data_IF_357516056870
#
_entry.id   IF_357516056870
#
_cell.length_a   1.000
_cell.length_b   1.000
_cell.length_c   1.000
_cell.angle_alpha   90.00
_cell.angle_beta   90.00
_cell.angle_gamma   90.00
#
_symmetry.space_group_name_H-M   'P 1'
#
loop_
_entity.id
_entity.type
_entity.pdbx_description
1 polymer ?
#
# COMPACT_ATOMS: atom_id res chain seq x y z
N UNK A 1 -19.28 -22.73 -14.89
CA UNK A 1 -19.36 -22.10 -13.64
C UNK A 1 -19.58 -20.30 -14.14
N UNK A 2 -20.58 -19.77 -13.19
CA UNK A 2 -20.53 -18.31 -13.89
C UNK A 2 -20.15 -17.44 -13.01
N UNK A 3 -19.36 -16.56 -13.68
CA UNK A 3 -18.31 -15.91 -13.47
C UNK A 3 -18.41 -15.06 -12.27
N UNK A 4 -17.70 -14.93 -11.36
CA UNK A 4 -18.29 -13.98 -10.52
C UNK A 4 -18.06 -12.50 -10.06
N UNK A 5 -17.62 -11.89 -11.11
CA UNK A 5 -17.12 -11.32 -11.51
C UNK A 5 -17.38 -10.80 -13.21
N UNK A 6 -17.64 -9.68 -13.43
CA UNK A 6 -17.58 -9.13 -14.77
C UNK A 6 -16.37 -7.93 -14.72
N UNK A 7 -15.83 -8.17 -16.48
CA UNK A 7 -14.60 -7.57 -17.00
C UNK A 7 -14.65 -6.85 -18.29
N UNK A 8 -14.66 -5.28 -18.36
CA UNK A 8 -14.90 -4.73 -19.75
C UNK A 8 -13.87 -3.82 -20.07
N UNK A 9 -13.25 -3.35 -20.40
CA UNK A 9 -12.72 -2.49 -21.23
C UNK A 9 -13.37 -1.33 -22.30
N UNK A 10 -13.54 -0.34 -22.17
CA UNK A 10 -14.14 0.35 -22.91
C UNK A 10 -13.49 0.98 -23.93
N UNK A 11 -13.75 1.41 -25.25
CA UNK A 11 -13.77 2.12 -26.70
C UNK A 11 -12.23 2.80 -26.09
N UNK A 12 -12.15 3.72 -25.10
CA UNK A 12 -11.28 5.08 -24.59
C UNK A 12 -10.18 4.49 -23.69
N UNK A 13 -10.57 3.09 -23.22
CA UNK A 13 -9.78 1.90 -22.59
C UNK A 13 -9.72 2.01 -21.32
N UNK A 14 -10.77 2.73 -20.50
CA UNK A 14 -10.93 2.36 -19.32
C UNK A 14 -11.33 0.64 -19.07
N UNK A 15 -10.35 0.60 -17.69
CA UNK A 15 -11.02 -0.98 -17.32
C UNK A 15 -11.84 -1.03 -16.34
N UNK A 16 -12.97 -1.72 -16.70
CA UNK A 16 -14.40 -1.76 -15.72
C UNK A 16 -14.48 -3.23 -15.41
N UNK A 17 -14.57 -3.21 -13.77
CA UNK A 17 -14.63 -4.74 -12.96
C UNK A 17 -16.00 -4.49 -12.18
N UNK A 18 -16.93 -5.24 -12.26
CA UNK A 18 -18.15 -5.17 -11.95
C UNK A 18 -18.35 -6.79 -11.02
N UNK A 19 -18.80 -6.55 -10.06
CA UNK A 19 -19.43 -7.71 -9.08
C UNK A 19 -20.61 -7.12 -8.37
N UNK A 20 -21.59 -8.00 -8.64
CA UNK A 20 -22.85 -7.86 -8.12
C UNK A 20 -22.81 -8.61 -6.61
N UNK A 21 -23.27 -7.85 -5.51
CA UNK A 21 -23.44 -8.31 -4.33
C UNK A 21 -24.83 -7.83 -3.22
N UNK A 22 -25.75 -8.45 -3.33
CA UNK A 22 -27.34 -8.58 -2.60
C UNK A 22 -27.45 -8.30 -1.30
N UNK A 23 -26.00 -8.12 -0.72
CA UNK A 23 -26.53 -8.38 0.86
C UNK A 23 -26.96 -7.05 1.62
N UNK A 24 -26.75 -6.30 0.90
CA UNK A 24 -27.09 -4.43 2.26
C UNK A 24 -27.03 -3.86 0.60
N UNK A 25 -27.73 -3.19 0.85
CA UNK A 25 -28.15 -2.00 -0.24
C UNK A 25 -27.52 -1.11 -0.39
N UNK A 26 -26.29 -1.22 -0.77
CA UNK A 26 -24.91 -0.44 -0.68
C UNK A 26 -24.57 -0.93 -2.02
N UNK A 27 -23.63 0.29 -2.55
CA UNK A 27 -22.09 -0.11 -3.73
C UNK A 27 -21.58 1.27 -3.32
N UNK A 28 -20.02 0.27 -3.67
CA UNK A 28 -18.79 0.54 -3.44
C UNK A 28 -18.15 0.89 -5.04
N UNK A 29 -17.81 2.17 -5.08
CA UNK A 29 -16.83 2.45 -6.49
C UNK A 29 -15.53 2.77 -6.45
N UNK A 30 -14.61 2.15 -7.15
CA UNK A 30 -13.35 2.89 -6.85
C UNK A 30 -12.57 2.77 -8.33
N UNK A 31 -12.17 4.17 -8.23
CA UNK A 31 -11.38 4.83 -9.43
C UNK A 31 -9.70 4.10 -9.14
N UNK A 32 -8.86 3.37 -9.93
CA UNK A 32 -7.65 3.25 -9.51
C UNK A 32 -6.73 4.11 -11.32
N UNK A 33 -5.76 4.81 -10.24
CA UNK A 33 -4.67 5.23 -11.44
C UNK A 33 -3.59 4.65 -11.41
N UNK A 34 -2.82 3.89 -12.25
CA UNK A 34 -1.50 3.37 -12.44
C UNK A 34 -0.08 4.52 -12.13
N UNK A 35 -0.39 5.54 -10.95
CA UNK A 35 0.58 6.69 -11.13
C UNK A 35 0.47 6.48 -9.24
N UNK A 36 1.80 6.25 -8.90
CA UNK A 36 1.72 6.06 -7.66
C UNK A 36 3.64 7.09 -7.06
N UNK A 37 3.99 6.62 -6.20
CA UNK A 37 5.68 7.71 -5.93
C UNK A 37 6.87 6.81 -6.76
N UNK A 38 6.38 5.87 -7.39
CA UNK A 38 7.40 5.11 -8.35
C UNK A 38 7.51 5.89 -10.02
N UNK A 39 6.64 6.38 -9.91
CA UNK A 39 6.34 6.95 -11.20
C UNK A 39 6.98 8.35 -11.24
N UNK A 40 7.38 9.10 -10.10
CA UNK A 40 8.25 10.11 -10.13
C UNK A 40 9.68 10.36 -10.90
N UNK A 41 9.95 11.12 -10.13
CA UNK A 41 11.57 11.73 -10.75
C UNK A 41 12.59 12.20 -9.65
N UNK A 42 13.53 12.55 -9.55
CA UNK A 42 14.19 13.07 -8.26
C UNK A 42 13.96 15.17 -8.65
N UNK A 43 14.00 15.62 -7.74
CA UNK A 43 12.73 16.92 -8.13
C UNK A 43 11.44 17.36 -8.02
N UNK A 44 10.76 16.16 -7.84
CA UNK A 44 9.31 16.14 -8.10
C UNK A 44 8.80 14.53 -6.81
N UNK A 45 9.38 14.45 -5.99
CA UNK A 45 9.01 13.36 -5.52
C UNK A 45 7.75 14.06 -4.44
N UNK A 46 6.90 13.34 -3.99
CA UNK A 46 5.57 13.83 -3.52
C UNK A 46 4.85 14.62 -4.12
N UNK A 47 4.45 14.35 -5.85
CA UNK A 47 3.98 14.86 -6.80
C UNK A 47 2.47 13.94 -6.61
N UNK A 48 3.20 12.57 -6.72
CA UNK A 48 1.08 11.90 -6.78
C UNK A 48 0.34 12.20 -5.57
N UNK A 49 1.07 12.20 -4.51
CA UNK A 49 0.16 12.58 -2.90
C UNK A 49 0.00 13.81 -3.36
N UNK A 50 0.13 14.84 -3.68
CA UNK A 50 -0.24 16.32 -3.89
C UNK A 50 -1.16 16.15 -4.75
N UNK A 51 -0.84 15.12 -6.07
CA UNK A 51 -2.23 15.35 -7.16
C UNK A 51 -3.12 14.73 -6.46
N UNK A 52 -3.12 14.04 -5.64
CA UNK A 52 -4.41 13.55 -4.72
C UNK A 52 -5.28 14.61 -4.11
N UNK A 53 -4.16 15.41 -3.34
CA UNK A 53 -5.08 16.52 -2.49
C UNK A 53 -6.09 17.59 -3.55
N UNK A 54 -5.18 17.75 -4.63
CA UNK A 54 -5.48 18.91 -5.58
C UNK A 54 -6.75 18.05 -6.51
N UNK A 55 -7.00 16.69 -6.29
CA UNK A 55 -8.35 16.64 -6.91
C UNK A 55 -9.67 17.05 -5.50
N UNK A 56 -9.53 16.84 -4.60
CA UNK A 56 -10.69 17.48 -3.41
C UNK A 56 -10.76 19.14 -3.64
N UNK A 57 -10.25 19.88 -4.38
CA UNK A 57 -10.27 20.95 -4.44
C UNK A 57 -11.47 21.64 -5.94
N UNK A 58 -11.92 20.05 -6.50
CA UNK A 58 -13.50 20.50 -7.00
C UNK A 58 -12.95 20.98 -8.84
N UNK A 59 -14.24 20.93 -8.82
CA UNK A 59 -13.86 21.33 -10.90
C UNK A 59 -15.26 21.90 -10.86
N UNK A 60 -15.09 22.37 -12.12
CA UNK A 60 -16.23 23.92 -12.76
C UNK A 60 -17.64 23.19 -11.78
N UNK A 61 -17.80 21.84 -12.47
CA UNK A 61 -19.28 21.52 -12.09
C UNK A 61 -19.51 20.81 -10.57
N UNK A 62 -18.34 20.24 -9.88
CA UNK A 62 -18.02 20.05 -8.55
C UNK A 62 -17.60 20.92 -7.69
N UNK A 63 -17.87 22.18 -7.27
CA UNK A 63 -16.87 22.83 -6.43
C UNK A 63 -16.42 22.27 -5.10
N UNK A 64 -15.41 22.62 -4.53
CA UNK A 64 -14.49 21.52 -3.12
C UNK A 64 -15.61 22.03 -2.43
N UNK A 65 -16.59 23.03 -2.00
CA UNK A 65 -17.14 23.21 -0.85
C UNK A 65 -18.71 22.60 -1.20
N UNK A 66 -19.11 21.92 -2.42
CA UNK A 66 -20.13 20.86 -2.25
C UNK A 66 -19.94 19.69 -2.69
N UNK A 67 -18.40 19.40 -2.89
CA UNK A 67 -18.28 17.66 -2.94
C UNK A 67 -18.77 16.62 -1.97
N UNK A 68 -17.94 17.33 -0.38
CA UNK A 68 -17.99 16.59 0.51
C UNK A 68 -19.83 16.64 1.18
N UNK A 69 -20.30 17.87 0.90
CA UNK A 69 -21.60 17.65 1.51
C UNK A 69 -22.49 16.93 0.73
N UNK A 70 -22.30 17.19 -0.69
CA UNK A 70 -22.96 15.95 -1.59
C UNK A 70 -23.05 14.61 -1.18
N UNK A 71 -21.67 14.19 -1.15
CA UNK A 71 -21.50 12.92 -0.42
C UNK A 71 -22.29 12.51 0.67
N UNK A 72 -22.22 13.13 1.65
CA UNK A 72 -22.54 13.25 3.18
C UNK A 72 -23.94 13.79 2.87
N UNK A 73 -24.69 14.43 2.26
CA UNK A 73 -26.26 14.59 2.64
C UNK A 73 -26.53 13.08 2.51
N UNK A 74 -26.37 12.19 1.10
CA UNK A 74 -26.95 11.24 0.08
C UNK A 74 -26.05 9.99 1.36
N UNK A 75 -25.74 9.97 2.41
CA UNK A 75 -24.94 8.78 3.29
C UNK A 75 -24.00 8.13 2.58
N UNK A 76 -23.41 8.75 1.79
CA UNK A 76 -21.95 8.21 1.57
C UNK A 76 -21.17 8.40 2.34
N UNK A 77 -19.53 7.81 1.94
CA UNK A 77 -18.27 8.37 2.81
C UNK A 77 -17.40 8.00 1.26
N UNK A 78 -16.42 8.67 1.46
CA UNK A 78 -15.50 8.77 0.53
C UNK A 78 -13.77 8.94 1.35
N UNK A 79 -13.31 8.86 0.49
CA UNK A 79 -12.05 8.96 0.57
C UNK A 79 -10.63 8.32 -0.46
N UNK A 80 -9.88 9.07 -0.57
CA UNK A 80 -8.77 8.69 -1.07
C UNK A 80 -7.20 7.96 -0.95
N UNK A 81 -6.33 7.41 -1.36
CA UNK A 81 -5.22 7.18 -0.90
C UNK A 81 -3.96 7.01 -2.02
N UNK A 82 -2.89 7.82 -2.33
CA UNK A 82 -1.94 7.30 -3.01
C UNK A 82 -0.91 5.95 -2.05
N UNK A 83 -0.25 5.31 -3.40
CA UNK A 83 0.70 4.77 -2.85
C UNK A 83 1.71 4.50 -3.88
N UNK A 84 2.71 3.56 -3.40
CA UNK A 84 4.43 3.38 -4.21
C UNK A 84 3.62 3.49 -5.64
N UNK A 85 2.45 2.36 -6.22
CA UNK A 85 2.33 1.69 -7.67
C UNK A 85 0.77 2.47 -8.28
N UNK A 86 0.13 3.11 -7.13
CA UNK A 86 -1.53 3.78 -7.70
C UNK A 86 -1.17 4.68 -6.88
N UNK A 87 -2.44 5.73 -7.18
CA UNK A 87 -3.65 6.70 -6.74
C UNK A 87 -4.72 6.32 -6.80
N UNK A 88 -5.89 6.03 -5.63
CA UNK A 88 -7.28 5.71 -5.68
C UNK A 88 -8.20 6.31 -5.05
N UNK A 89 -9.70 6.80 -5.70
CA UNK A 89 -10.07 7.45 -5.05
C UNK A 89 -11.32 6.46 -4.91
N UNK A 90 -12.46 6.87 -3.85
CA UNK A 90 -13.18 5.83 -3.55
C UNK A 90 -14.31 6.54 -3.02
N UNK A 91 -15.90 6.16 -3.31
CA UNK A 91 -17.44 6.43 -2.17
C UNK A 91 -17.60 5.37 -2.23
N UNK A 92 -18.65 4.87 -0.92
CA UNK A 92 -19.42 3.81 -0.65
C UNK A 92 -20.79 4.66 -0.75
N UNK A 93 -21.98 4.33 -1.04
CA UNK A 93 -23.10 4.90 -1.00
C UNK A 93 -24.17 4.22 -1.03
N UNK A 94 -25.21 4.55 -0.88
CA UNK A 94 -26.47 3.84 -1.11
C UNK A 94 -26.76 3.58 -2.42
N UNK A 95 -27.34 2.43 -2.50
CA UNK A 95 -27.50 1.77 -3.88
C UNK A 95 -28.10 2.68 -5.42
N UNK A 96 -28.60 3.44 -4.55
CA UNK A 96 -29.66 4.58 -5.15
C UNK A 96 -29.19 5.86 -5.48
N UNK A 97 -28.04 5.91 -4.82
CA UNK A 97 -27.21 7.58 -5.01
C UNK A 97 -25.87 7.08 -5.25
N UNK A 98 -25.32 6.12 -6.01
CA UNK A 98 -23.65 5.72 -6.73
C UNK A 98 -23.24 6.32 -7.45
N UNK A 99 -24.56 6.80 -8.47
CA UNK A 99 -24.78 7.80 -9.45
C UNK A 99 -23.95 8.92 -9.46
N UNK A 100 -23.88 9.74 -8.27
CA UNK A 100 -23.36 10.88 -7.92
C UNK A 100 -21.71 10.86 -7.61
N UNK A 101 -21.68 9.73 -7.21
CA UNK A 101 -19.83 9.14 -6.81
C UNK A 101 -19.30 8.92 -8.40
N UNK A 102 -20.18 7.77 -9.26
CA UNK A 102 -19.46 7.51 -10.59
C UNK A 102 -19.15 9.01 -11.71
N UNK A 103 -19.85 9.95 -11.22
CA UNK A 103 -19.99 11.39 -11.98
C UNK A 103 -19.16 12.03 -11.24
N UNK A 104 -18.50 12.37 -10.28
CA UNK A 104 -17.92 12.90 -9.08
C UNK A 104 -16.38 12.73 -9.77
N UNK A 105 -16.56 11.31 -9.69
CA UNK A 105 -15.40 10.70 -10.66
C UNK A 105 -14.90 10.82 -11.87
N UNK A 106 -15.77 10.85 -12.79
CA UNK A 106 -15.26 11.03 -13.93
C UNK A 106 -15.15 12.31 -14.74
N UNK A 107 -15.84 13.53 -13.63
CA UNK A 107 -15.35 14.69 -14.02
C UNK A 107 -14.16 14.99 -13.65
N UNK A 108 -14.05 14.96 -12.38
CA UNK A 108 -12.36 15.05 -12.03
C UNK A 108 -11.35 14.23 -12.29
N UNK A 109 -11.54 13.56 -13.18
CA UNK A 109 -10.52 12.46 -14.58
C UNK A 109 -10.22 13.49 -15.11
N UNK A 110 -10.81 14.51 -15.78
CA UNK A 110 -10.53 15.53 -16.45
C UNK A 110 -10.59 16.95 -16.67
N UNK A 111 -10.97 17.53 -15.33
CA UNK A 111 -12.12 18.97 -15.14
C UNK A 111 -11.37 18.99 -13.46
N UNK A 112 -10.42 18.51 -12.99
CA UNK A 112 -10.04 19.05 -11.82
C UNK A 112 -9.10 20.17 -12.42
N UNK A 113 -9.66 21.43 -11.25
CA UNK A 113 -8.90 22.80 -11.11
C UNK A 113 -7.36 22.66 -9.93
N UNK A 114 -6.47 23.19 -10.87
CA UNK A 114 -5.26 23.25 -10.16
C UNK A 114 -5.18 24.77 -10.13
N UNK A 115 -6.21 25.32 -9.18
CA UNK A 115 -6.23 26.93 -9.10
C UNK A 115 -4.51 27.52 -7.93
N UNK A 116 -3.81 28.43 -8.56
CA UNK A 116 -2.49 28.70 -7.86
C UNK A 116 -3.03 29.04 -6.47
N UNK A 117 -3.78 29.36 -6.07
CA UNK A 117 -3.89 29.92 -4.79
C UNK A 117 -4.84 28.53 -3.91
N UNK A 118 -5.10 27.85 -4.49
CA UNK A 118 -5.20 25.97 -3.85
C UNK A 118 -4.05 25.15 -3.62
N UNK A 119 -3.20 25.59 -4.91
CA UNK A 119 -1.76 24.93 -4.70
C UNK A 119 -1.37 25.26 -3.60
N UNK A 120 -0.97 27.11 -3.21
CA UNK A 120 -0.06 27.71 -2.85
C UNK A 120 -0.72 27.43 -1.16
N UNK A 121 -2.40 27.07 -0.98
CA UNK A 121 -2.15 26.75 0.52
C UNK A 121 -2.78 25.67 1.17
N UNK A 122 -2.48 24.50 -0.71
CA UNK A 122 -2.31 23.13 -0.22
C UNK A 122 -0.46 23.02 0.06
N UNK A 123 0.13 23.13 -0.46
CA UNK A 123 1.36 23.02 -0.26
C UNK A 123 1.78 23.00 1.31
N UNK A 124 1.15 23.86 2.06
CA UNK A 124 1.26 24.57 3.45
C UNK A 124 1.07 23.01 4.24
N UNK A 125 -0.41 22.71 3.62
CA UNK A 125 -0.66 21.15 4.14
C UNK A 125 0.28 20.21 4.29
N UNK A 126 0.08 19.84 2.73
CA UNK A 126 1.45 18.95 2.44
C UNK A 126 2.73 19.06 2.72
N UNK A 127 3.36 19.98 3.04
CA UNK A 127 4.78 20.39 3.78
C UNK A 127 4.01 19.74 5.74
N UNK A 128 3.05 20.39 6.25
CA UNK A 128 2.74 19.53 7.36
C UNK A 128 2.49 18.61 7.96
N UNK A 129 1.92 17.89 6.89
CA UNK A 129 1.76 16.01 7.27
C UNK A 129 3.11 15.77 7.01
N UNK A 130 4.19 16.06 6.28
CA UNK A 130 5.53 15.73 6.06
C UNK A 130 6.35 16.00 7.37
N UNK A 131 6.60 16.99 8.16
CA UNK A 131 6.42 17.69 9.62
C UNK A 131 5.93 17.11 10.40
N UNK A 132 4.64 16.33 10.38
CA UNK A 132 4.22 15.88 11.29
C UNK A 132 4.65 14.50 11.21
N UNK A 133 4.90 13.65 10.21
CA UNK A 133 5.34 12.28 9.89
C UNK A 133 7.03 12.22 10.23
N UNK A 134 7.81 13.38 10.34
CA UNK A 134 8.91 13.68 10.77
C UNK A 134 9.17 13.34 12.34
N UNK A 135 7.98 13.78 13.18
CA UNK A 135 7.61 13.49 14.29
C UNK A 135 7.51 11.89 14.86
N UNK A 136 7.50 10.82 13.99
CA UNK A 136 7.58 9.68 14.33
C UNK A 136 9.17 8.70 14.30
N UNK A 137 9.26 8.46 15.11
CA UNK A 137 10.28 7.62 15.06
C UNK A 137 10.53 6.49 14.08
N UNK A 138 9.03 6.09 14.14
CA UNK A 138 9.29 4.84 12.87
C UNK A 138 9.30 4.80 11.30
N UNK A 139 8.71 6.38 11.60
CA UNK A 139 8.49 6.94 10.30
C UNK A 139 10.14 7.57 9.54
N UNK A 140 10.49 7.80 10.49
CA UNK A 140 12.09 8.53 10.28
C UNK A 140 12.77 7.27 9.87
N UNK A 141 12.92 6.03 10.64
CA UNK A 141 13.85 4.89 10.44
C UNK A 141 12.92 4.22 8.96
N UNK A 142 11.99 3.92 9.03
CA UNK A 142 11.54 3.62 8.00
C UNK A 142 12.07 3.91 6.32
N UNK A 143 11.75 5.88 6.65
CA UNK A 143 12.48 6.01 5.45
C UNK A 143 13.91 6.21 5.15
N UNK A 144 14.67 6.21 5.97
CA UNK A 144 16.11 5.56 6.35
C UNK A 144 16.71 4.30 5.76
N UNK A 145 15.81 3.22 5.98
CA UNK A 145 15.61 1.75 5.78
C UNK A 145 15.57 1.77 3.86
N UNK A 146 14.43 2.57 3.77
CA UNK A 146 13.68 1.88 2.54
C UNK A 146 15.27 2.84 1.37
N UNK A 147 15.01 4.19 1.89
CA UNK A 147 15.97 4.95 0.89
C UNK A 147 17.78 4.14 0.66
N UNK A 148 17.73 3.38 2.00
CA UNK A 148 19.24 2.51 2.00
C UNK A 148 18.98 1.30 1.26
N UNK A 149 17.62 1.09 1.04
CA UNK A 149 17.48 -0.70 0.09
C UNK A 149 17.81 -0.36 -1.21
N UNK A 150 16.88 0.60 -1.52
CA UNK A 150 16.76 1.37 -2.54
C UNK A 150 17.87 2.22 -3.21
N UNK A 151 18.51 1.26 -4.27
CA UNK A 151 19.85 2.34 -5.22
C UNK A 151 19.44 2.75 -6.43
N UNK A 152 18.45 2.45 -7.21
CA UNK A 152 18.31 3.09 -8.66
C UNK A 152 16.56 2.58 -9.11
N UNK A 153 16.14 1.97 -8.45
CA UNK A 153 14.38 1.52 -8.38
C UNK A 153 13.69 3.26 -7.82
N UNK A 154 12.84 3.31 -8.16
CA UNK A 154 12.08 4.90 -7.41
C UNK A 154 11.43 4.48 -5.93
N UNK A 155 11.07 3.48 -6.05
CA UNK A 155 10.73 2.91 -4.01
C UNK A 155 11.70 3.72 -3.53
N UNK A 156 12.87 3.92 -3.42
CA UNK A 156 13.88 4.60 -2.68
C UNK A 156 13.11 5.81 -1.63
N UNK A 157 12.11 6.39 -2.36
CA UNK A 157 11.61 7.71 -1.29
C UNK A 157 10.13 7.22 -1.14
N UNK A 158 9.76 7.98 0.14
CA UNK A 158 8.57 8.05 0.98
C UNK A 158 7.70 8.69 -0.23
N UNK A 159 6.39 8.37 -0.30
CA UNK A 159 5.25 8.79 -0.82
C UNK A 159 4.53 10.14 -0.70
N UNK A 160 5.23 10.68 0.51
CA UNK A 160 4.86 12.25 0.73
C UNK A 160 5.88 12.59 -0.05
N UNK A 161 6.95 12.35 -0.77
CA UNK A 161 7.80 13.50 -1.12
C UNK A 161 8.84 13.75 0.12
N UNK A 162 10.31 14.45 -0.71
CA UNK A 162 11.08 14.98 0.40
C UNK A 162 10.91 16.28 0.05
N UNK A 163 11.02 17.17 1.37
CA UNK A 163 10.59 18.11 1.83
C UNK A 163 11.54 19.41 0.73
N UNK A 164 12.36 19.45 0.12
CA UNK A 164 13.11 20.45 -0.96
C UNK A 164 12.26 20.52 -2.31
N UNK A 165 11.60 19.26 -2.97
CA UNK A 165 11.10 18.71 -3.73
C UNK A 165 9.42 19.75 -3.96
N UNK A 166 9.06 19.53 -2.37
CA UNK A 166 7.86 20.10 -2.17
C UNK A 166 7.76 21.13 -1.87
N UNK A 167 8.62 22.29 -1.70
CA UNK A 167 8.77 23.54 -1.60
C UNK A 167 8.62 24.45 -3.09
N UNK A 168 9.86 23.55 -3.74
CA UNK A 168 9.94 23.66 -5.45
C UNK A 168 9.19 23.42 -6.61
N UNK A 169 8.24 21.92 -6.64
CA UNK A 169 7.14 22.39 -7.41
C UNK A 169 5.90 23.26 -7.55
N UNK A 170 5.69 23.42 -9.31
CA UNK A 170 4.95 24.23 -9.51
C UNK A 170 3.77 24.09 -9.53
N UNK A 171 2.75 24.99 -9.71
CA UNK A 171 1.27 24.88 -10.50
C UNK A 171 1.96 23.65 -11.96
N UNK A 172 2.22 24.29 -12.68
CA UNK A 172 2.51 23.76 -14.13
C UNK A 172 3.06 22.51 -13.69
N UNK A 173 4.26 21.50 -12.52
CA UNK A 173 4.53 20.58 -12.58
C UNK A 173 3.05 19.36 -12.07
N UNK A 174 2.18 19.90 -11.00
CA UNK A 174 1.27 19.10 -10.71
C UNK A 174 0.04 19.00 -11.87
N UNK A 175 0.09 19.99 -12.71
CA UNK A 175 -1.06 20.09 -13.69
C UNK A 175 -1.10 19.23 -14.60
N UNK A 176 0.94 19.25 -14.88
CA UNK A 176 1.55 18.34 -16.07
C UNK A 176 1.28 16.92 -15.48
N UNK A 177 1.51 15.99 -14.18
CA UNK A 177 1.57 15.06 -13.64
C UNK A 177 0.21 14.76 -13.96
N UNK A 178 -0.63 15.59 -13.60
CA UNK A 178 -2.19 15.28 -13.70
C UNK A 178 -2.48 15.13 -15.45
N UNK A 179 -2.45 15.36 -15.93
CA UNK A 179 -2.96 15.42 -17.48
C UNK A 179 -1.95 14.13 -17.70
N UNK A 180 -0.68 13.64 -17.57
CA UNK A 180 -0.59 12.75 -18.12
C UNK A 180 -0.75 11.50 -17.37
N UNK A 181 -1.19 11.37 -16.11
CA UNK A 181 -1.92 9.75 -15.80
C UNK A 181 -2.96 9.84 -15.14
N UNK A 182 -3.93 10.70 -14.83
CA UNK A 182 -5.04 10.84 -14.58
C UNK A 182 -6.06 10.63 -16.00
N UNK A 183 -6.30 9.21 -16.56
CA UNK A 183 -6.60 9.05 -17.97
C UNK A 183 -7.59 7.70 -18.26
N UNK A 184 -8.64 7.60 -18.93
CA UNK A 184 -9.07 6.09 -18.81
C UNK A 184 -8.48 5.11 -19.04
N UNK A 185 -7.15 5.45 -19.79
CA UNK A 185 -6.58 4.36 -20.62
C UNK A 185 -5.36 4.18 -19.45
N UNK A 186 -5.55 4.64 -18.46
CA UNK A 186 -4.55 4.19 -17.38
C UNK A 186 -5.24 4.00 -16.14
N UNK A 187 -6.53 4.01 -16.33
CA UNK A 187 -7.34 3.59 -15.14
C UNK A 187 -7.91 2.51 -14.83
N UNK A 188 -8.42 1.74 -14.07
CA UNK A 188 -9.37 0.98 -13.51
C UNK A 188 -10.50 1.60 -12.75
N UNK A 189 -11.73 1.21 -13.62
CA UNK A 189 -12.95 1.88 -12.12
C UNK A 189 -13.48 -0.41 -11.45
N UNK A 190 -13.27 -0.19 -10.44
CA UNK A 190 -13.78 -1.58 -9.55
C UNK A 190 -14.92 -0.98 -9.10
N UNK A 191 -16.21 -1.90 -9.04
CA UNK A 191 -17.43 -1.04 -8.37
C UNK A 191 -18.34 -2.78 -7.99
N UNK A 192 -18.65 -2.80 -6.83
CA UNK A 192 -19.06 -3.81 -6.06
C UNK A 192 -20.26 -3.30 -5.02
N UNK A 193 -21.24 -4.58 -4.99
CA UNK A 193 -22.75 -3.91 -4.25
C UNK A 193 -23.74 -4.50 -5.32
N UNK A 194 -25.10 -3.81 -4.58
CA UNK A 194 -26.43 -4.30 -4.74
C UNK A 194 -26.69 -3.02 -5.96
N UNK A 195 -26.05 -3.66 -7.19
CA UNK A 195 -26.69 -2.84 -8.74
C UNK A 195 -26.72 -4.76 -9.94
N UNK A 196 -27.46 -4.22 -11.01
CA UNK A 196 -27.46 -5.78 -11.77
C UNK A 196 -25.90 -5.06 -13.04
N UNK A 197 -25.67 -6.02 -13.47
CA UNK A 197 -24.38 -5.45 -13.84
C UNK A 197 -24.51 -4.89 -15.38
N UNK A 198 -25.45 -5.30 -16.25
CA UNK A 198 -25.96 -4.96 -17.32
C UNK A 198 -26.36 -3.48 -17.17
N UNK A 199 -26.93 -3.16 -16.51
CA UNK A 199 -27.36 -1.26 -15.79
C UNK A 199 -26.51 -0.57 -15.67
N UNK A 200 -25.50 -1.15 -14.03
CA UNK A 200 -24.29 -0.49 -13.98
C UNK A 200 -23.47 -0.35 -15.14
N UNK A 201 -23.26 -1.61 -15.95
CA UNK A 201 -22.01 -1.21 -17.38
C UNK A 201 -22.61 -0.23 -18.42
N UNK A 202 -24.10 -0.09 -18.42
CA UNK A 202 -24.89 0.96 -19.42
C UNK A 202 -24.55 2.39 -18.93
N UNK A 203 -24.63 2.47 -17.84
CA UNK A 203 -24.39 4.09 -16.96
C UNK A 203 -23.18 4.39 -17.45
N UNK A 204 -22.24 3.51 -16.90
CA UNK A 204 -20.15 3.81 -16.75
C UNK A 204 -20.26 3.83 -18.14
N UNK A 205 -20.53 3.36 -18.54
CA UNK A 205 -20.31 3.36 -20.47
C UNK A 205 -20.78 5.16 -20.80
N UNK A 206 -22.19 5.48 -20.35
CA UNK A 206 -22.69 6.74 -20.91
C UNK A 206 -22.08 8.27 -20.00
N UNK A 207 -21.68 7.83 -18.97
CA UNK A 207 -20.49 8.46 -17.79
C UNK A 207 -19.45 8.72 -18.76
N UNK A 208 -18.36 7.41 -18.45
CA UNK A 208 -17.02 7.45 -19.12
C UNK A 208 -17.11 7.56 -20.79
N UNK A 209 -17.95 6.76 -21.23
CA UNK A 209 -17.39 6.55 -22.77
C UNK A 209 -17.18 7.45 -23.57
N UNK A 210 -17.87 8.88 -22.93
CA UNK A 210 -17.46 10.19 -23.11
C UNK A 210 -15.97 10.84 -23.32
N UNK A 211 -15.51 10.26 -22.15
CA UNK A 211 -13.95 10.39 -21.64
C UNK A 211 -12.84 10.53 -22.89
N UNK A 212 -11.80 10.93 -23.13
CA UNK A 212 -11.00 10.82 -24.62
C UNK A 212 -10.35 10.39 -23.72
N UNK A 213 -9.42 9.21 -24.68
CA UNK A 213 -8.32 8.44 -24.75
C UNK A 213 -6.63 9.45 -24.13
N UNK A 214 -6.38 9.14 -23.22
CA UNK A 214 -5.25 9.99 -22.47
C UNK A 214 -3.91 9.23 -23.63
N UNK A 215 -2.85 10.20 -23.99
CA UNK A 215 -1.73 9.45 -24.50
C UNK A 215 -1.56 8.43 -22.72
N UNK A 216 -0.41 7.13 -24.21
CA UNK A 216 0.13 6.24 -22.71
C UNK A 216 1.32 6.95 -21.95
N UNK A 217 1.13 6.81 -21.01
CA UNK A 217 1.83 7.28 -20.05
C UNK A 217 3.07 6.89 -20.05
N UNK A 218 4.51 7.48 -19.50
CA UNK A 218 6.40 7.08 -19.36
C UNK A 218 5.73 5.74 -18.49
N UNK A 219 6.46 4.67 -18.90
CA UNK A 219 6.75 3.97 -17.37
C UNK A 219 8.20 3.98 -16.98
N UNK A 220 8.58 4.30 -16.01
CA UNK A 220 9.91 4.43 -14.87
C UNK A 220 10.28 2.88 -15.22
N UNK A 221 11.29 2.54 -15.95
CA UNK A 221 11.48 0.68 -15.96
C UNK A 221 12.84 0.71 -14.92
N UNK A 222 13.32 0.81 -13.75
CA UNK A 222 14.60 1.08 -13.53
C UNK A 222 14.36 0.21 -12.30
N UNK A 223 14.71 -1.30 -12.74
CA UNK A 223 15.08 -2.64 -11.69
C UNK A 223 16.44 -2.35 -10.62
N UNK A 224 15.76 -2.66 -9.45
CA UNK A 224 17.18 -2.58 -8.54
C UNK A 224 17.90 -4.08 -8.39
N UNK A 225 18.96 -3.36 -8.67
CA UNK A 225 20.41 -4.24 -9.06
C UNK A 225 20.44 -5.41 -7.41
N UNK A 226 20.75 -6.40 -7.87
CA UNK A 226 21.02 -7.36 -6.60
C UNK A 226 21.72 -6.83 -5.35
N UNK A 227 20.94 -6.93 -4.14
CA UNK A 227 22.09 -6.50 -2.89
C UNK A 227 23.56 -7.03 -2.98
N UNK A 228 24.54 -6.87 -2.57
CA UNK A 228 26.04 -7.06 -2.48
C UNK A 228 26.58 -7.41 -1.35
N UNK A 229 26.12 -6.66 -0.41
CA UNK A 229 26.10 -6.65 0.97
C UNK A 229 25.31 -5.74 2.28
N UNK A 230 25.33 -6.54 3.20
CA UNK A 230 24.47 -6.28 4.32
C UNK A 230 24.49 -3.96 4.79
N UNK A 231 23.73 -3.55 4.52
CA UNK A 231 23.91 -2.46 4.80
C UNK A 231 23.47 -2.27 6.01
N UNK A 232 23.73 -1.31 7.09
CA UNK A 232 23.44 -0.57 8.30
C UNK A 232 23.61 0.70 8.85
N UNK A 233 22.30 1.32 9.43
CA UNK A 233 22.20 2.59 9.50
C UNK A 233 21.98 2.78 10.73
N UNK A 234 22.23 4.44 11.36
CA UNK A 234 21.67 4.55 12.60
C UNK A 234 20.95 6.41 12.40
N UNK A 235 19.53 6.01 13.05
CA UNK A 235 18.84 7.40 12.78
C UNK A 235 18.80 7.67 14.18
N UNK A 236 18.84 9.13 14.51
CA UNK A 236 19.27 9.49 15.85
C UNK A 236 18.08 10.93 15.95
N UNK A 237 17.02 10.70 16.45
CA UNK A 237 16.17 11.62 16.60
C UNK A 237 15.11 11.55 18.30
N UNK A 238 14.33 12.47 18.15
CA UNK A 238 13.49 12.69 19.76
C UNK A 238 12.79 11.32 20.36
N UNK A 239 12.66 11.36 20.93
CA UNK A 239 11.94 10.50 22.25
C UNK A 239 12.90 9.69 23.15
N UNK A 240 12.22 8.10 23.84
CA UNK A 240 12.72 7.42 24.81
C UNK A 240 13.07 6.17 24.40
N UNK A 241 12.47 5.58 22.85
CA UNK A 241 12.39 4.51 22.62
C UNK A 241 13.83 4.22 21.55
N UNK A 242 14.16 2.94 21.92
CA UNK A 242 15.03 2.39 21.01
C UNK A 242 14.15 1.29 19.61
N UNK A 243 14.53 1.69 18.43
CA UNK A 243 13.87 0.92 17.60
C UNK A 243 14.89 0.33 16.55
N UNK A 244 14.74 -1.13 16.41
CA UNK A 244 15.21 -1.94 14.81
C UNK A 244 14.27 -1.93 14.18
N UNK A 245 14.50 -1.60 12.48
CA UNK A 245 13.76 -2.29 11.34
C UNK A 245 14.74 -3.09 10.54
N UNK A 246 14.58 -4.31 10.45
CA UNK A 246 15.62 -5.20 9.24
C UNK A 246 14.62 -5.53 8.38
N UNK A 247 15.27 -5.22 7.40
CA UNK A 247 14.52 -4.89 5.67
C UNK A 247 15.19 -5.72 4.98
N UNK A 248 14.31 -7.05 4.43
CA UNK A 248 14.83 -7.85 3.12
C UNK A 248 14.33 -7.06 1.92
N UNK A 249 15.12 -7.44 1.08
CA UNK A 249 14.62 -7.32 -0.46
C UNK A 249 13.40 -8.59 -1.15
N UNK A 250 12.42 -8.35 -1.34
CA UNK A 250 11.04 -9.23 -1.02
C UNK A 250 10.65 -9.40 -2.40
N UNK A 251 10.08 -10.34 -3.08
CA UNK A 251 9.64 -10.28 -4.36
C UNK A 251 8.13 -9.58 -4.47
N UNK A 252 8.04 -9.39 -5.43
CA UNK A 252 6.87 -8.98 -6.39
C UNK A 252 5.69 -9.63 -5.84
N UNK A 253 4.19 -9.05 -6.11
CA UNK A 253 3.11 -9.51 -5.29
C UNK A 253 2.80 -10.73 -6.58
N UNK A 254 2.54 -10.70 -8.08
CA UNK A 254 2.83 -11.06 -9.11
C UNK A 254 3.43 -12.50 -9.08
N UNK A 255 4.85 -12.40 -8.35
CA UNK A 255 5.69 -13.42 -8.45
C UNK A 255 5.39 -14.74 -7.68
N UNK A 256 5.11 -15.83 -8.05
CA UNK A 256 4.66 -17.09 -6.78
C UNK A 256 5.94 -17.23 -5.66
N UNK A 257 6.88 -17.02 -5.87
CA UNK A 257 7.62 -16.98 -4.29
C UNK A 257 7.24 -16.07 -3.13
N UNK A 258 5.84 -14.55 -3.56
CA UNK A 258 5.60 -14.07 -2.67
C UNK A 258 4.62 -14.88 -1.59
N UNK A 259 4.29 -15.84 -2.32
CA UNK A 259 2.93 -16.79 -1.49
C UNK A 259 3.93 -17.43 0.12
N UNK A 260 5.16 -18.46 -0.57
CA UNK A 260 5.89 -18.64 0.42
C UNK A 260 6.15 -17.77 1.59
N UNK A 261 6.82 -16.09 1.32
CA UNK A 261 7.20 -15.47 2.06
C UNK A 261 6.20 -14.66 2.84
N UNK A 262 4.71 -14.78 2.47
CA UNK A 262 3.64 -14.20 3.41
C UNK A 262 3.55 -15.06 4.15
N UNK A 263 3.87 -16.45 4.37
CA UNK A 263 3.64 -18.12 5.05
C UNK A 263 4.78 -17.83 6.07
N UNK A 264 6.26 -17.01 5.61
CA UNK A 264 7.01 -16.90 6.67
C UNK A 264 6.85 -15.88 7.28
N UNK A 265 6.36 -14.72 6.83
CA UNK A 265 5.95 -13.31 8.01
C UNK A 265 4.62 -13.88 8.47
N UNK A 266 3.89 -14.58 8.49
CA UNK A 266 3.25 -15.33 9.83
C UNK A 266 3.51 -15.86 10.37
N UNK A 267 4.86 -16.56 10.28
CA UNK A 267 5.58 -17.57 11.61
C UNK A 267 6.37 -17.10 12.14
N UNK A 268 7.50 -15.83 11.41
CA UNK A 268 7.75 -15.07 12.22
C UNK A 268 7.65 -13.69 12.68
N UNK A 269 6.49 -13.22 12.42
CA UNK A 269 6.19 -11.77 13.09
C UNK A 269 4.71 -11.89 13.90
N UNK A 270 4.22 -12.83 12.92
CA UNK A 270 2.59 -12.84 12.67
C UNK A 270 2.06 -12.75 11.44
N UNK A 271 0.42 -13.25 11.20
CA UNK A 271 0.02 -12.33 10.15
C UNK A 271 -0.02 -11.07 9.76
N UNK A 272 0.61 -10.41 8.83
CA UNK A 272 0.10 -9.13 8.46
C UNK A 272 -1.10 -9.35 7.42
N UNK A 273 -2.00 -7.67 7.49
CA UNK A 273 -2.54 -8.00 6.48
C UNK A 273 -2.03 -6.85 4.96
N UNK A 274 -2.67 -7.71 3.76
CA UNK A 274 -2.60 -7.01 2.83
C UNK A 274 -3.84 -5.89 2.09
N UNK A 275 -4.56 -5.57 2.98
CA UNK A 275 -5.24 -4.18 3.14
C UNK A 275 -5.17 -3.90 4.15
N UNK A 276 -5.14 -2.16 3.61
CA UNK A 276 -4.53 -0.96 4.31
C UNK A 276 -5.59 -0.83 5.11
N UNK A 277 -7.04 -0.92 4.84
CA UNK A 277 -8.26 -1.05 5.82
C UNK A 277 -8.37 -1.84 6.93
N UNK A 278 -7.11 -2.84 7.29
CA UNK A 278 -7.16 -3.45 8.35
C UNK A 278 -8.46 -4.62 8.08
N UNK A 279 -8.19 -5.66 8.83
CA UNK A 279 -8.84 -7.61 8.86
C UNK A 279 -8.90 -7.14 10.36
N UNK A 280 -8.63 -6.31 11.29
CA UNK A 280 -8.67 -6.56 12.15
C UNK A 280 -7.01 -7.04 13.33
N UNK A 281 -6.91 -6.76 14.52
CA UNK A 281 -5.12 -7.27 14.88
C UNK A 281 -5.69 -8.87 15.03
N UNK A 282 -5.14 -9.37 14.41
CA UNK A 282 -4.92 -10.84 14.88
C UNK A 282 -3.41 -10.99 15.93
N UNK A 283 -3.70 -11.53 16.72
CA UNK A 283 -2.52 -11.75 17.95
C UNK A 283 -0.97 -12.28 17.32
N UNK A 284 -0.21 -12.05 17.34
CA UNK A 284 0.81 -12.37 17.04
C UNK A 284 1.86 -13.29 18.02
N UNK A 285 1.23 -13.91 19.62
CA UNK A 285 2.00 -13.86 20.37
C UNK A 285 2.11 -15.64 20.42
N UNK A 286 1.72 -16.24 19.13
CA UNK A 286 2.09 -17.60 18.46
C UNK A 286 3.47 -18.06 17.42
N UNK A 287 3.43 -16.28 17.02
CA UNK A 287 5.01 -16.39 16.17
C UNK A 287 6.05 -16.33 16.94
N UNK A 288 7.76 -17.00 15.90
CA UNK A 288 8.54 -17.32 16.60
C UNK A 288 9.13 -16.05 17.08
N UNK A 289 9.69 -15.04 16.22
CA UNK A 289 9.95 -13.50 16.72
C UNK A 289 9.38 -13.00 18.07
N UNK A 290 8.18 -13.23 18.40
CA UNK A 290 7.34 -12.66 19.72
C UNK A 290 7.95 -13.66 20.89
N UNK A 291 7.94 -14.82 20.55
CA UNK A 291 8.69 -16.20 21.45
C UNK A 291 9.93 -15.76 22.04
N UNK A 292 10.58 -15.30 20.43
CA UNK A 292 12.29 -15.25 21.46
C UNK A 292 12.66 -13.95 21.54
N UNK A 293 11.57 -12.55 21.13
CA UNK A 293 12.00 -11.17 21.66
C UNK A 293 11.00 -10.74 22.74
N UNK A 294 9.76 -11.21 22.59
CA UNK A 294 8.95 -10.30 24.12
C UNK A 294 8.70 -11.19 24.88
N UNK A 295 8.66 -12.47 24.54
CA UNK A 295 8.40 -13.51 25.85
C UNK A 295 9.99 -13.28 26.47
N UNK A 296 11.10 -13.29 26.27
CA UNK A 296 12.39 -12.75 26.63
C UNK A 296 13.18 -11.88 27.22
N UNK A 297 11.97 -10.85 27.30
CA UNK A 297 12.16 -9.41 26.99
C UNK A 297 13.09 -8.27 26.93
N UNK A 298 13.78 -9.16 25.67
CA UNK A 298 14.45 -8.18 25.15
C UNK A 298 14.09 -7.01 24.14
N UNK A 299 12.13 -7.48 23.62
CA UNK A 299 11.26 -6.05 23.35
C UNK A 299 10.07 -6.28 23.90
N UNK A 300 9.70 -4.76 23.20
CA UNK A 300 8.03 -4.64 23.73
C UNK A 300 7.24 -5.08 22.87
N UNK A 301 7.43 -5.30 21.54
CA UNK A 301 6.50 -5.40 20.32
C UNK A 301 7.61 -5.59 19.40
N UNK A 302 6.99 -6.33 18.57
CA UNK A 302 7.62 -7.23 17.06
C UNK A 302 6.60 -7.17 16.16
N UNK A 303 6.64 -6.44 14.84
CA UNK A 303 5.77 -6.86 13.60
C UNK A 303 6.68 -6.67 12.40
N UNK A 304 5.90 -7.42 11.73
CA UNK A 304 6.81 -7.69 10.43
C UNK A 304 5.38 -6.99 9.25
N UNK A 305 5.83 -6.89 8.16
CA UNK A 305 5.10 -6.32 6.93
C UNK A 305 5.70 -6.82 5.50
N UNK A 306 4.78 -7.05 4.89
CA UNK A 306 4.91 -7.22 3.26
C UNK A 306 4.06 -6.78 2.67
N UNK A 307 4.49 -5.66 1.46
CA UNK A 307 3.75 -5.42 1.16
C UNK A 307 3.39 -5.79 -0.57
N UNK A 308 2.02 -5.49 -1.14
CA UNK A 308 1.59 -6.61 -2.34
C UNK A 308 1.98 -5.34 -3.32
N UNK A 309 2.51 -4.77 -3.88
CA UNK A 309 3.76 -4.23 -4.96
C UNK A 309 3.97 -4.60 -6.24
N UNK A 310 3.82 -3.74 -7.20
CA UNK A 310 3.52 -4.32 -9.09
C UNK A 310 5.53 -4.84 -9.13
N UNK A 311 6.54 -4.19 -8.60
CA UNK A 311 7.96 -4.55 -8.42
C UNK A 311 8.31 -5.49 -7.51
N UNK A 312 9.47 -6.03 -7.09
CA UNK A 312 10.28 -6.03 -5.66
C UNK A 312 10.49 -4.84 -4.78
N UNK A 313 10.17 -5.53 -3.61
CA UNK A 313 9.95 -4.66 -2.27
C UNK A 313 10.51 -5.01 -1.21
N UNK A 314 10.45 -4.62 0.17
CA UNK A 314 10.85 -4.87 1.23
C UNK A 314 9.83 -6.25 2.07
N UNK A 315 9.97 -6.60 2.46
CA UNK A 315 10.11 -7.49 3.44
C UNK A 315 10.96 -7.01 5.38
N UNK A 316 9.57 -6.19 6.00
CA UNK A 316 10.23 -5.85 6.84
C UNK A 316 9.24 -6.29 8.71
N UNK A 317 11.18 -5.99 9.35
CA UNK A 317 10.30 -6.63 10.48
C UNK A 317 11.03 -5.07 11.79
N UNK A 318 10.00 -4.93 12.28
CA UNK A 318 9.96 -3.79 13.42
C UNK A 318 10.38 -4.35 14.32
N UNK A 319 11.25 -3.76 15.40
CA UNK A 319 11.09 -4.30 17.26
C UNK A 319 11.43 -3.04 17.57
N UNK A 320 9.96 -3.42 18.79
CA UNK A 320 10.54 -1.81 19.71
C UNK A 320 10.82 -2.53 21.05
N UNK A 321 12.76 -2.03 21.23
CA UNK A 321 13.23 -2.74 22.26
C UNK A 321 12.85 -2.22 23.57
N UNK A 322 12.87 -3.17 24.75
CA UNK A 322 12.65 -2.98 26.24
C UNK A 322 13.59 -2.12 26.72
N UNK A 323 13.53 -1.06 27.75
CA UNK A 323 13.82 -0.01 27.94
C UNK A 323 15.46 -0.84 28.44
N UNK A 324 16.79 -0.13 28.42
CA UNK A 324 18.23 -0.65 28.91
C UNK A 324 18.50 -1.81 28.06
N UNK A 325 18.16 -2.81 26.71
CA UNK A 325 18.29 -3.42 26.15
C UNK A 325 19.22 -2.97 24.86
N UNK A 326 20.32 -3.65 24.41
CA UNK A 326 20.90 -3.14 22.98
C UNK A 326 20.47 -4.08 21.96
N UNK A 327 20.18 -2.97 20.79
CA UNK A 327 20.17 -3.64 19.60
C UNK A 327 20.59 -4.89 19.24
N UNK A 328 21.52 -5.32 19.53
CA UNK A 328 22.78 -6.07 19.28
C UNK A 328 21.57 -7.58 20.13
N UNK A 329 21.48 -7.50 20.87
CA UNK A 329 20.91 -8.69 21.45
C UNK A 329 19.70 -8.72 20.64
N UNK A 330 18.88 -7.59 20.48
CA UNK A 330 17.51 -8.10 19.68
C UNK A 330 18.11 -8.84 18.34
N UNK A 331 18.42 -8.17 17.58
CA UNK A 331 19.07 -8.68 16.67
C UNK A 331 20.04 -10.12 16.35
N UNK A 332 20.64 -10.43 17.79
CA UNK A 332 21.16 -11.30 17.36
C UNK A 332 20.47 -13.15 18.31
N UNK A 333 19.29 -12.58 18.83
CA UNK A 333 18.13 -13.49 18.91
C UNK A 333 17.35 -13.48 17.42
N UNK A 334 16.97 -12.46 16.62
CA UNK A 334 16.53 -12.25 15.60
C UNK A 334 17.40 -13.28 14.45
N UNK A 335 18.37 -13.31 14.31
CA UNK A 335 19.20 -14.22 13.54
C UNK A 335 18.87 -15.48 13.61
N UNK A 336 19.59 -15.96 14.87
CA UNK A 336 19.01 -17.36 15.22
C UNK A 336 17.68 -17.85 14.55
N UNK A 337 16.57 -17.09 15.09
CA UNK A 337 15.53 -17.82 14.21
C UNK A 337 15.12 -17.74 12.92
N UNK A 338 16.01 -16.69 11.93
CA UNK A 338 16.23 -16.64 10.70
C UNK A 338 16.88 -17.78 10.33
N UNK A 339 18.04 -18.87 11.13
CA UNK A 339 18.73 -19.39 11.14
C UNK A 339 18.24 -20.66 10.90
N UNK A 340 17.62 -20.31 11.89
CA UNK A 340 16.25 -22.04 12.15
C UNK A 340 15.81 -22.53 10.78
N UNK A 341 15.26 -21.32 10.15
CA UNK A 341 14.16 -21.05 9.25
C UNK A 341 14.91 -22.03 8.08
N UNK A 342 16.37 -21.50 7.94
CA UNK A 342 17.69 -22.14 6.94
C UNK A 342 17.84 -23.03 7.10
N UNK A 343 18.04 -23.48 8.18
CA UNK A 343 18.59 -25.14 8.72
C UNK A 343 17.70 -26.45 8.75
N UNK A 344 16.60 -26.10 9.43
CA UNK A 344 15.76 -26.99 9.85
C UNK A 344 14.52 -26.97 8.52
N UNK A 345 13.55 -27.70 8.53
CA UNK A 345 12.08 -28.16 7.96
C UNK A 345 11.36 -27.70 9.08
N UNK A 346 10.69 -26.42 8.88
CA UNK A 346 9.39 -26.09 9.30
C UNK A 346 8.14 -27.22 9.60
N UNK A 347 8.02 -27.47 10.98
CA UNK A 347 7.07 -28.66 11.18
C UNK A 347 5.40 -28.40 10.87
N UNK A 348 4.88 -28.93 10.41
CA UNK A 348 3.71 -28.95 9.18
C UNK A 348 2.61 -28.33 10.06
N UNK A 349 2.60 -28.43 11.35
CA UNK A 349 1.43 -28.05 12.41
C UNK A 349 1.44 -26.08 12.76
N UNK A 350 2.77 -25.94 12.50
CA UNK A 350 3.90 -24.39 12.78
C UNK A 350 2.95 -24.17 11.24
N UNK A 351 3.04 -24.14 10.29
CA UNK A 351 2.95 -23.96 8.47
C UNK A 351 1.16 -23.74 8.42
N UNK A 352 0.48 -24.83 9.33
CA UNK A 352 -0.67 -25.26 9.01
C UNK A 352 -1.55 -23.95 9.91
N UNK A 353 -1.11 -23.64 11.17
CA UNK A 353 -1.17 -22.84 11.88
C UNK A 353 -1.44 -21.02 11.30
N UNK A 354 0.06 -20.85 10.73
CA UNK A 354 0.58 -19.97 10.34
C UNK A 354 -0.48 -19.43 8.88
N UNK A 355 -0.83 -20.47 8.09
CA UNK A 355 -1.99 -20.46 6.67
C UNK A 355 -3.14 -20.36 7.07
N UNK A 356 -3.41 -20.92 8.27
CA UNK A 356 -5.44 -20.23 9.20
C UNK A 356 -5.10 -18.87 9.93
N UNK A 357 -4.12 -18.54 10.33
CA UNK A 357 -4.14 -17.14 10.58
C UNK A 357 -4.25 -16.33 9.02
N UNK A 358 -3.43 -16.67 8.50
CA UNK A 358 -3.78 -15.09 6.76
C UNK A 358 -4.62 -15.71 5.96
N UNK A 359 -5.33 -16.81 6.32
CA UNK A 359 -6.88 -17.37 5.72
C UNK A 359 -7.61 -16.02 6.55
N UNK A 360 -7.58 -16.22 7.94
CA UNK A 360 -8.35 -15.02 8.63
C UNK A 360 -8.18 -13.80 8.50
N UNK A 361 -7.36 -13.54 8.17
CA UNK A 361 -7.33 -11.98 7.94
C UNK A 361 -7.66 -11.52 6.85
N UNK A 362 -7.09 -12.08 5.70
CA UNK A 362 -8.04 -12.58 4.21
C UNK A 362 -9.32 -12.27 4.33
N UNK A 363 -10.10 -13.12 4.89
CA UNK A 363 -11.67 -13.52 5.02
C UNK A 363 -12.31 -11.93 6.17
N UNK A 364 -11.28 -11.33 7.08
CA UNK A 364 -11.81 -10.35 7.43
C UNK A 364 -11.55 -9.11 6.46
N UNK A 365 -10.51 -9.08 5.66
CA UNK A 365 -10.13 -7.91 5.13
C UNK A 365 -10.68 -7.79 3.74
N UNK A 366 -12.05 -8.80 3.46
CA UNK A 366 -13.17 -8.75 2.26
C UNK A 366 -14.05 -8.74 2.69
N UNK A 367 -14.86 -8.83 3.76
CA UNK A 367 -16.04 -9.12 4.44
C UNK A 367 -17.28 -8.02 3.93
N UNK A 368 -16.71 -6.75 4.11
CA UNK A 368 -16.92 -5.98 3.65
C UNK A 368 -17.20 -5.35 2.06
N UNK A 369 -18.42 -4.71 1.51
CA UNK A 369 -18.93 -4.30 0.44
C UNK A 369 -18.10 -3.52 -0.26
N UNK A 370 -17.06 -2.20 0.48
CA UNK A 370 -15.92 -1.69 0.16
C UNK A 370 -14.86 -2.08 0.04
N UNK A 371 -14.64 -3.21 0.80
CA UNK A 371 -13.08 -4.23 0.73
C UNK A 371 -13.42 -5.62 -0.57
N UNK A 372 -14.23 -5.76 -1.00
CA UNK A 372 -14.68 -6.42 -1.78
C UNK A 372 -14.88 -5.48 -3.54
N UNK A 373 -15.10 -4.19 -3.36
CA UNK A 373 -14.98 -2.93 -4.47
C UNK A 373 -13.01 -2.94 -4.80
N UNK A 374 -12.54 -2.55 -3.41
CA UNK A 374 -11.16 -2.61 -2.96
C UNK A 374 -10.39 -3.79 -4.01
N UNK A 375 -10.75 -4.49 -3.46
CA UNK A 375 -9.52 -5.81 -3.56
C UNK A 375 -9.95 -6.40 -5.21
N UNK A 376 -10.96 -6.28 -5.59
CA UNK A 376 -11.37 -6.18 -7.40
C UNK A 376 -10.52 -5.06 -8.09
N UNK A 377 -10.43 -4.48 -7.88
CA UNK A 377 -9.14 -2.80 -8.69
C UNK A 377 -7.96 -3.25 -7.91
N UNK A 378 -7.55 -3.78 -6.62
CA UNK A 378 -6.09 -3.68 -6.21
C UNK A 378 -5.34 -4.73 -7.08
N UNK A 379 -6.07 -5.75 -6.66
CA UNK A 379 -5.07 -6.65 -7.33
C UNK A 379 -4.85 -6.66 -8.78
N UNK A 380 -5.54 -6.02 -9.99
CA UNK A 380 -5.58 -5.16 -11.04
C UNK A 380 -4.54 -4.25 -10.76
N UNK A 381 -3.56 -3.84 -10.34
CA UNK A 381 -2.76 -3.31 -10.24
C UNK A 381 -1.27 -3.52 -9.85
N UNK A 382 -1.49 -5.18 -9.96
CA UNK A 382 0.25 -5.85 -9.96
C UNK A 382 -0.38 -7.22 -10.53
N UNK A 383 -1.27 -7.58 -10.64
CA UNK A 383 -1.63 -9.47 -11.09
C UNK A 383 -2.79 -9.57 -11.83
N UNK A 384 -4.08 -9.01 -11.46
CA UNK A 384 -5.76 -8.82 -11.76
C UNK A 384 -6.42 -10.00 -10.58
N UNK A 385 -7.44 -9.94 -10.85
CA UNK A 385 -8.50 -10.34 -9.65
C UNK A 385 -8.50 -11.80 -9.34
N UNK A 386 -7.77 -12.70 -10.36
CA UNK A 386 -7.83 -14.08 -10.42
C UNK A 386 -6.85 -14.20 -9.28
N UNK A 387 -5.57 -13.25 -9.12
CA UNK A 387 -4.43 -13.59 -8.12
C UNK A 387 -5.00 -13.78 -7.08
N UNK A 388 -6.51 -12.27 -6.48
CA UNK A 388 -7.54 -12.76 -5.19
C UNK A 388 -8.36 -13.68 -5.05
N UNK A 389 -8.92 -14.17 -6.10
CA UNK A 389 -9.18 -15.59 -6.16
C UNK A 389 -8.79 -16.95 -5.69
N UNK A 390 -7.33 -16.74 -5.96
CA UNK A 390 -6.63 -18.04 -6.48
C UNK A 390 -5.51 -18.02 -4.54
N UNK A 391 -5.13 -16.87 -4.04
CA UNK A 391 -4.36 -16.43 -3.01
C UNK A 391 -4.48 -17.63 -1.84
N UNK A 392 -5.74 -17.88 -1.15
CA UNK A 392 -5.90 -18.90 -0.21
C UNK A 392 -5.40 -20.40 -0.71
N UNK A 393 -5.74 -20.50 -2.05
CA UNK A 393 -5.33 -21.98 -2.60
C UNK A 393 -3.93 -22.13 -2.82
N UNK A 394 -3.46 -20.85 -2.74
CA UNK A 394 -1.30 -20.79 -3.17
C UNK A 394 -0.79 -20.72 -2.06
N UNK A 395 -1.49 -20.39 -1.17
CA UNK A 395 -1.20 -20.31 0.51
C UNK A 395 -1.18 -21.83 1.09
N UNK A 396 -2.40 -22.68 0.78
CA UNK A 396 -2.34 -23.82 1.22
C UNK A 396 -1.51 -24.65 0.85
N UNK A 397 -0.80 -24.26 -0.45
CA UNK A 397 -0.05 -25.39 -1.47
C UNK A 397 1.41 -25.44 -1.09
N UNK A 398 1.77 -24.33 -0.10
CA UNK A 398 2.91 -23.61 0.38
C UNK A 398 3.88 -24.93 0.99
N UNK A 399 5.04 -25.92 1.04
CA UNK A 399 5.36 -27.01 1.41
C UNK A 399 6.54 -26.28 2.70
N UNK A 400 7.00 -27.20 3.57
CA UNK A 400 8.02 -27.18 4.44
C UNK A 400 9.53 -26.81 3.32
N UNK A 401 9.46 -27.41 2.10
CA UNK A 401 10.87 -27.60 1.48
C UNK A 401 11.14 -26.23 1.08
N UNK A 402 10.07 -25.69 0.20
CA UNK A 402 9.88 -24.33 -0.52
C UNK A 402 10.00 -23.08 0.73
N UNK A 403 9.51 -23.71 2.01
CA UNK A 403 9.50 -22.44 2.77
C UNK A 403 11.51 -22.15 3.10
N UNK A 404 11.94 -23.36 3.49
CA UNK A 404 13.56 -23.34 3.86
C UNK A 404 14.05 -22.62 2.57
N UNK A 405 13.84 -23.21 1.13
CA UNK A 405 14.20 -22.30 0.42
C UNK A 405 14.39 -20.76 0.17
N UNK A 406 13.09 -20.86 0.60
CA UNK A 406 12.69 -19.31 0.07
C UNK A 406 13.70 -18.57 1.37
N UNK A 407 13.72 -18.64 2.45
CA UNK A 407 14.53 -18.22 3.42
C UNK A 407 16.05 -18.32 3.76
N UNK A 408 16.08 -19.18 2.39
CA UNK A 408 17.73 -19.43 2.02
C UNK A 408 17.86 -18.39 1.05
N UNK A 409 17.10 -18.22 0.03
CA UNK A 409 16.99 -17.12 -0.94
C UNK A 409 17.38 -15.59 -0.57
N UNK A 410 16.34 -15.51 0.09
CA UNK A 410 15.63 -13.88 0.55
C UNK A 410 16.03 -13.66 1.27
N UNK A 411 16.31 -14.57 3.37
CA UNK A 411 16.87 -13.99 4.32
C UNK A 411 18.35 -14.00 4.61
N UNK A 412 19.21 -13.61 4.11
CA UNK A 412 20.58 -13.58 3.86
C UNK A 412 20.80 -12.15 4.28
N UNK A 413 22.21 -11.76 4.65
CA UNK A 413 22.95 -11.02 5.00
C UNK A 413 23.08 -10.07 4.02
N UNK A 414 23.66 -10.58 3.35
CA UNK A 414 23.14 -9.48 1.62
C UNK A 414 22.43 -9.03 0.82
N UNK A 415 21.26 -9.48 1.47
CA UNK A 415 19.96 -8.67 1.11
C UNK A 415 19.39 -8.07 2.06
N UNK A 416 19.92 -7.70 3.21
CA UNK A 416 18.99 -6.69 4.23
C UNK A 416 19.79 -5.67 4.66
N UNK A 417 19.16 -4.45 5.14
CA UNK A 417 19.31 -3.23 5.44
C UNK A 417 18.88 -3.70 6.89
N UNK A 418 19.97 -2.97 7.96
CA UNK A 418 19.24 -2.98 9.29
C UNK A 418 19.40 -1.81 9.50
N UNK A 419 18.18 -1.09 10.12
CA UNK A 419 18.37 0.29 10.60
C UNK A 419 18.15 0.26 12.31
N UNK A 420 18.64 1.34 12.91
CA UNK A 420 18.62 1.42 14.13
C UNK A 420 18.10 2.82 14.56
N UNK A 421 17.32 2.89 15.42
CA UNK A 421 16.54 4.52 16.26
C UNK A 421 17.35 4.78 17.29
N UNK A 422 17.94 5.53 17.59
CA UNK A 422 18.22 5.48 18.69
C UNK A 422 17.69 7.14 19.38
N UNK A 423 16.93 7.10 20.46
CA UNK A 423 16.17 8.63 21.36
C UNK A 423 17.59 9.47 21.65
N UNK A 424 17.55 10.30 21.38
CA UNK A 424 18.63 11.61 21.57
C UNK A 424 17.88 12.23 23.05
N UNK A 425 17.44 12.11 24.03
CA UNK A 425 16.72 12.52 25.13
C UNK A 425 16.05 13.76 24.52
N UNK A 426 15.20 14.33 25.13
CA UNK A 426 14.70 15.53 25.23
C UNK A 426 15.79 16.74 25.58
N UNK A 427 16.92 17.12 24.45
CA UNK A 427 17.04 18.69 24.21
C UNK A 427 16.16 19.46 24.54
N UNK A 428 16.14 20.29 25.54
CA UNK A 428 15.39 21.46 26.43
C UNK A 428 16.00 21.99 25.57
N UNK A 429 14.85 22.98 24.35
CA UNK A 429 15.13 23.58 23.95
C UNK A 429 14.93 24.73 24.56
N UNK A 430 16.18 25.31 24.84
CA UNK A 430 16.13 26.64 25.25
C UNK A 430 15.73 27.84 24.79
#
# INVERSE_FOLDING_TARGET
>A
MTKIYSKTVLENGLNVLLKEIHTAPLVSSWIWYRVGSRDEITGHTGISHWCEHMQFKGTPKFPSNLLERAVARDGGMWNAFTYFDWTTFFETMPADKIDLGLRIEADRMINSVFDEKEIASERTVVISEREGSENDPSFLLGEAVQNAAFRTHPYHHEIIGDLPDLKSMSRDDLYNHYRTFYAPNNAILSVAGDFKTTEMLANIRDIYGKIPMGAAPPRITRPEPAAIGEHRLTVEGPGETTYLDISYHAPAANDLEFFPVTVLDSLLAGPSSLNMFGGGGTSNKTSRLYRALVEKELAVSVGGGLAATADPFLYSVVITLNPKRKPEEALAAFDVEIKRLQDELIPLNEITRAIKQARALFAYGSENITNQAFWLGHAEMFAGYDWFLTYLDKLAKVTPAELQKIARKYFRPQNRVVGTYIPRGEEVRV
#
